data_IF_805068550078
#
_entry.id   IF_805068550078
#
_cell.length_a   1.000
_cell.length_b   1.000
_cell.length_c   1.000
_cell.angle_alpha   90.00
_cell.angle_beta   90.00
_cell.angle_gamma   90.00
#
_symmetry.space_group_name_H-M   'P 1'
#
loop_
_entity.id
_entity.type
_entity.pdbx_description
1 polymer ?
#
# COMPACT_ATOMS: atom_id res chain seq x y z
N UNK A 1 -8.86 -2.84 9.38
CA UNK A 1 -7.89 -3.48 9.28
C UNK A 1 -7.75 -3.64 10.15
N UNK A 2 -6.44 -5.59 10.33
CA UNK A 2 -5.93 -6.26 11.07
C UNK A 2 -5.24 -5.49 12.27
N UNK A 3 -4.86 -6.13 13.58
CA UNK A 3 -4.14 -5.14 14.34
C UNK A 3 -3.16 -5.54 14.39
N UNK A 4 -2.87 -7.24 13.86
CA UNK A 4 -1.09 -7.61 13.56
C UNK A 4 -0.61 -7.49 12.20
N UNK A 5 0.23 -7.83 11.76
CA UNK A 5 0.92 -7.98 10.08
C UNK A 5 1.80 -8.18 9.86
N UNK A 6 2.59 -8.82 8.70
CA UNK A 6 3.90 -8.68 8.70
C UNK A 6 4.33 -7.52 7.54
N UNK A 7 5.41 -7.41 8.04
CA UNK A 7 6.39 -6.17 7.35
C UNK A 7 7.52 -6.71 6.82
N UNK A 8 7.73 -6.79 5.50
CA UNK A 8 8.84 -7.55 4.71
C UNK A 8 10.32 -6.21 4.52
N UNK A 9 10.70 -5.35 5.40
CA UNK A 9 11.71 -4.55 5.26
C UNK A 9 12.67 -5.66 5.17
N UNK A 10 13.82 -4.82 3.87
CA UNK A 10 15.13 -5.18 3.98
C UNK A 10 15.61 -6.95 3.69
N UNK A 11 14.63 -7.49 3.22
CA UNK A 11 14.47 -8.92 3.37
C UNK A 11 15.18 -9.47 1.63
N UNK A 12 16.13 -10.20 1.75
CA UNK A 12 16.22 -10.42 0.07
C UNK A 12 14.81 -11.11 -0.62
N UNK A 13 15.36 -11.19 -1.99
CA UNK A 13 13.84 -11.99 -2.43
C UNK A 13 13.97 -13.14 -2.30
N UNK A 14 14.93 -13.65 -1.87
CA UNK A 14 15.23 -15.28 -2.35
C UNK A 14 14.28 -15.38 -0.60
N UNK A 15 14.57 -14.52 0.58
CA UNK A 15 14.03 -15.17 1.71
C UNK A 15 12.66 -14.04 2.31
N UNK A 16 11.93 -13.80 1.16
CA UNK A 16 10.67 -12.57 1.29
C UNK A 16 9.51 -13.82 1.09
N UNK A 17 9.54 -14.96 0.13
CA UNK A 17 8.52 -15.78 -0.52
C UNK A 17 7.84 -16.57 0.43
N UNK A 18 9.17 -17.36 1.36
CA UNK A 18 8.37 -18.23 2.39
C UNK A 18 7.86 -17.45 3.96
N UNK A 19 8.63 -16.51 4.23
CA UNK A 19 8.02 -15.44 5.49
C UNK A 19 6.24 -15.34 5.11
N UNK A 20 6.15 -14.73 3.56
CA UNK A 20 5.06 -14.21 3.89
C UNK A 20 3.71 -15.19 3.19
N UNK A 21 4.77 -16.53 2.51
CA UNK A 21 3.21 -17.31 2.50
C UNK A 21 3.37 -18.16 3.93
N UNK A 22 4.60 -18.34 4.80
CA UNK A 22 4.24 -18.71 6.55
C UNK A 22 3.12 -17.92 7.47
N UNK A 23 3.38 -16.69 7.02
CA UNK A 23 2.90 -15.32 7.83
C UNK A 23 1.14 -15.92 7.53
N UNK A 24 0.65 -16.20 6.20
CA UNK A 24 -0.72 -15.83 5.34
C UNK A 24 -1.22 -17.03 6.00
N UNK A 25 -0.28 -18.50 5.69
CA UNK A 25 -0.93 -19.78 6.14
C UNK A 25 -0.76 -19.72 7.98
N UNK A 26 -0.73 -19.17 8.74
CA UNK A 26 -0.60 -19.27 10.07
C UNK A 26 -1.87 -18.20 10.12
N UNK A 27 -2.76 -17.72 9.45
CA UNK A 27 -3.86 -16.45 9.80
C UNK A 27 -3.31 -15.54 9.37
N UNK A 28 -2.47 -14.75 9.01
CA UNK A 28 -1.88 -13.13 9.12
C UNK A 28 -2.46 -12.64 7.76
N UNK A 29 -3.31 -11.36 7.82
CA UNK A 29 -4.10 -10.77 7.18
C UNK A 29 -3.93 -9.53 6.65
N UNK A 30 -2.45 -8.88 7.45
CA UNK A 30 -1.60 -7.94 6.91
C UNK A 30 -0.37 -7.95 6.42
N UNK A 31 -0.20 -7.49 5.01
CA UNK A 31 0.96 -7.69 4.21
C UNK A 31 1.38 -6.13 4.08
N UNK A 32 2.41 -5.50 5.02
CA UNK A 32 2.64 -4.27 4.70
C UNK A 32 4.57 -4.61 4.07
N UNK A 33 4.07 -3.94 3.16
CA UNK A 33 5.36 -4.02 1.44
C UNK A 33 6.32 -2.96 1.86
N UNK A 34 7.51 -3.17 1.34
CA UNK A 34 8.76 -1.93 1.04
C UNK A 34 7.93 -1.19 0.06
N UNK A 35 8.26 -0.29 -0.29
CA UNK A 35 8.52 1.01 -1.36
C UNK A 35 9.75 0.32 -2.22
N UNK A 36 10.68 -0.80 -1.87
CA UNK A 36 11.52 -1.67 -2.95
C UNK A 36 11.32 -2.35 -3.74
N UNK A 37 11.49 -2.11 -4.90
CA UNK A 37 10.71 -2.62 -6.09
C UNK A 37 10.94 -4.40 -6.54
N UNK A 38 11.86 -4.74 -5.37
CA UNK A 38 11.73 -6.25 -5.39
C UNK A 38 10.96 -7.10 -4.41
N UNK A 39 10.66 -6.67 -3.41
CA UNK A 39 9.86 -6.76 -2.74
C UNK A 39 8.45 -7.10 -2.99
N UNK A 40 8.17 -5.60 -3.62
CA UNK A 40 6.48 -5.49 -4.52
C UNK A 40 6.25 -7.09 -5.54
N UNK A 41 7.18 -7.62 -6.22
CA UNK A 41 6.78 -8.90 -6.75
C UNK A 41 7.20 -10.02 -6.18
N UNK A 42 7.42 -10.11 -5.32
CA UNK A 42 7.18 -11.20 -4.32
C UNK A 42 6.07 -11.58 -3.13
N UNK A 43 5.52 -10.17 -2.90
CA UNK A 43 4.40 -10.10 -2.45
C UNK A 43 3.19 -10.80 -2.90
N UNK A 44 3.41 -9.99 -4.35
CA UNK A 44 1.97 -10.08 -4.86
C UNK A 44 1.97 -11.58 -5.38
N UNK A 45 3.29 -12.58 -5.42
CA UNK A 45 3.05 -14.14 -5.87
C UNK A 45 2.50 -14.45 -4.91
N UNK A 46 3.27 -14.51 -3.45
CA UNK A 46 2.69 -15.38 -2.52
C UNK A 46 1.27 -14.94 -2.26
N UNK A 47 1.20 -13.92 -2.24
CA UNK A 47 -0.73 -13.56 -2.34
C UNK A 47 -1.01 -14.60 -3.39
N UNK A 48 -0.85 -14.80 -4.65
CA UNK A 48 -1.48 -15.46 -6.03
C UNK A 48 -0.99 -16.53 -5.36
N UNK A 49 -0.56 -17.33 -4.70
CA UNK A 49 0.15 -18.49 -4.20
C UNK A 49 -0.71 -19.16 -2.85
N UNK A 50 -0.86 -17.91 -2.03
CA UNK A 50 -1.76 -18.52 -0.50
C UNK A 50 -3.16 -19.16 -0.81
N UNK A 51 -3.77 -18.93 -2.10
CA UNK A 51 -5.28 -19.45 -2.49
C UNK A 51 -6.21 -18.51 -1.64
N UNK A 52 -5.65 -17.62 -0.82
CA UNK A 52 -7.12 -16.59 -0.08
C UNK A 52 -7.67 -15.55 -1.34
N UNK A 53 -9.15 -15.06 -0.77
CA UNK A 53 -9.40 -14.21 -1.99
C UNK A 53 -9.12 -12.98 -1.43
N UNK A 54 -8.64 -11.91 -2.66
CA UNK A 54 -7.98 -10.64 -2.36
C UNK A 54 -9.09 -9.76 -1.16
N UNK A 55 -10.44 -9.87 -1.06
CA UNK A 55 -11.19 -9.48 -0.09
C UNK A 55 -10.66 -9.95 1.38
N UNK A 56 -9.44 -10.92 1.54
CA UNK A 56 -9.11 -11.10 3.06
C UNK A 56 -8.16 -10.83 3.03
N UNK A 57 -6.94 -10.30 2.29
CA UNK A 57 -5.76 -10.02 2.95
C UNK A 57 -5.93 -8.53 2.48
N UNK A 58 -5.22 -7.64 4.06
CA UNK A 58 -5.12 -6.20 3.78
C UNK A 58 -3.66 -6.41 3.06
N UNK A 59 -3.14 -5.40 1.69
CA UNK A 59 -1.89 -5.30 1.51
C UNK A 59 -2.22 -3.21 1.50
N UNK A 60 -0.50 -3.33 1.93
CA UNK A 60 -0.37 -1.93 2.34
C UNK A 60 1.32 -1.98 1.60
N UNK A 61 1.14 -1.29 0.80
CA UNK A 61 2.52 -0.69 0.32
C UNK A 61 2.74 1.20 0.33
N UNK A 62 4.15 1.42 0.28
CA UNK A 62 4.11 2.91 0.15
C UNK A 62 5.08 3.76 -0.89
N UNK A 63 4.50 5.25 -1.27
CA UNK A 63 4.97 6.16 -1.81
C UNK A 63 6.77 6.74 -1.65
N UNK A 64 7.27 6.38 -2.33
CA UNK A 64 8.62 6.74 -2.12
C UNK A 64 8.98 8.41 -2.10
N UNK A 65 9.75 8.98 -1.18
CA UNK A 65 10.25 10.14 -1.78
C UNK A 65 10.74 10.59 -2.69
N UNK A 66 11.86 9.58 -3.60
CA UNK A 66 11.78 9.90 -4.56
C UNK A 66 11.22 10.19 -5.57
N UNK A 67 10.11 9.75 -5.82
CA UNK A 67 8.47 9.22 -6.46
C UNK A 67 7.25 10.48 -6.14
N UNK A 68 7.47 11.69 -5.61
CA UNK A 68 7.03 12.57 -4.98
C UNK A 68 6.75 13.86 -6.29
N UNK A 69 5.83 14.30 -6.47
CA UNK A 69 5.22 14.82 -7.47
C UNK A 69 4.19 14.44 -8.72
N UNK A 70 3.83 15.17 -8.93
CA UNK A 70 2.59 14.47 -10.20
C UNK A 70 1.99 13.31 -10.16
N UNK A 71 3.07 13.32 -11.44
CA UNK A 71 3.51 12.27 -12.73
C UNK A 71 4.24 11.41 -11.93
N UNK A 72 5.68 12.00 -11.49
CA UNK A 72 6.32 10.71 -10.39
C UNK A 72 5.34 9.58 -9.58
N UNK A 73 4.26 10.24 -8.69
CA UNK A 73 4.15 9.65 -7.50
C UNK A 73 2.94 8.52 -8.83
N UNK A 74 2.19 9.13 -9.65
CA UNK A 74 1.41 8.42 -10.23
C UNK A 74 2.12 7.39 -10.85
N UNK A 75 3.16 6.81 -11.43
CA UNK A 75 4.30 6.37 -12.44
C UNK A 75 4.45 5.30 -11.25
N UNK A 76 4.53 5.78 -10.10
CA UNK A 76 5.22 5.03 -8.97
C UNK A 76 4.19 4.20 -8.71
N UNK A 77 2.75 4.85 -8.43
CA UNK A 77 1.96 3.47 -8.03
C UNK A 77 1.49 3.16 -9.01
N UNK A 78 1.65 2.95 -10.34
CA UNK A 78 1.26 1.95 -11.62
C UNK A 78 2.60 0.94 -11.53
N UNK A 79 3.51 1.21 -11.39
CA UNK A 79 4.51 0.18 -10.82
C UNK A 79 4.43 -0.72 -9.93
N UNK A 80 4.05 -0.02 -8.67
CA UNK A 80 3.68 -0.68 -7.61
C UNK A 80 2.52 -1.56 -8.09
N UNK A 81 1.25 -1.25 -8.57
CA UNK A 81 0.55 -2.29 -8.91
C UNK A 81 0.67 -3.60 -9.94
N UNK A 82 1.45 -3.19 -10.69
CA UNK A 82 1.90 -3.76 -11.67
C UNK A 82 3.08 -4.98 -11.19
N UNK A 83 3.62 -5.12 -10.31
CA UNK A 83 4.72 -5.49 -9.56
C UNK A 83 3.74 -6.24 -8.45
N UNK A 84 2.92 -5.81 -7.52
CA UNK A 84 1.72 -6.78 -6.99
C UNK A 84 0.92 -7.49 -7.91
N UNK A 85 0.52 -7.21 -8.89
CA UNK A 85 -0.48 -7.65 -9.74
C UNK A 85 -1.81 -7.70 -9.10
N UNK A 86 -2.45 -7.25 -8.41
CA UNK A 86 -3.40 -6.75 -8.19
C UNK A 86 -4.53 -5.46 -8.31
N UNK A 87 -5.62 -5.40 -8.15
CA UNK A 87 -6.24 -4.31 -8.99
C UNK A 87 -6.72 -2.93 -8.34
N UNK A 88 -6.89 -3.24 -6.86
CA UNK A 88 -7.32 -2.49 -6.09
C UNK A 88 -5.71 -2.59 -4.32
N UNK A 89 -5.37 -1.48 -4.01
CA UNK A 89 -4.94 -1.72 -2.34
C UNK A 89 -5.05 -1.14 -1.70
N UNK A 90 -4.95 -1.34 -0.43
CA UNK A 90 -5.97 -1.19 0.49
C UNK A 90 -5.36 0.03 1.36
N UNK A 91 -4.11 0.41 1.41
CA UNK A 91 -3.34 1.72 2.04
C UNK A 91 -1.95 1.85 1.61
N UNK A 92 -1.74 3.08 0.91
CA UNK A 92 -0.81 3.70 0.29
C UNK A 92 -0.51 4.98 0.51
N UNK A 93 0.39 4.85 1.62
CA UNK A 93 1.06 5.76 2.68
C UNK A 93 2.43 6.50 1.85
N UNK A 94 2.14 8.35 2.03
CA UNK A 94 3.65 8.87 1.54
C UNK A 94 4.67 8.23 3.01
N UNK A 95 5.74 7.73 2.45
CA UNK A 95 6.47 6.96 3.18
C UNK A 95 7.48 7.97 4.18
N UNK A 96 7.59 9.11 3.93
CA UNK A 96 8.00 10.23 4.98
C UNK A 96 7.46 12.05 4.63
N UNK A 97 7.37 12.66 4.96
CA UNK A 97 7.95 14.16 4.60
C UNK A 97 9.26 14.63 4.22
N UNK A 98 8.82 15.49 3.36
CA UNK A 98 10.24 16.06 2.78
C UNK A 98 10.20 17.56 3.19
N UNK A 99 10.72 17.81 4.53
CA UNK A 99 10.16 19.45 4.77
C UNK A 99 10.70 20.34 3.79
N UNK A 100 12.09 20.22 3.48
CA UNK A 100 12.78 20.97 2.86
C UNK A 100 12.02 21.32 1.09
N UNK A 101 10.86 20.09 0.70
CA UNK A 101 10.82 20.15 -0.83
C UNK A 101 9.19 20.19 -0.50
N UNK A 102 8.68 20.84 1.22
CA UNK A 102 7.03 20.69 1.71
C UNK A 102 5.78 20.59 0.30
N UNK A 103 6.23 21.47 -0.84
CA UNK A 103 5.52 21.55 -1.87
C UNK A 103 5.13 20.38 -2.40
N UNK A 104 6.25 20.03 -2.94
CA UNK A 104 6.32 18.37 -3.44
C UNK A 104 5.98 17.34 -2.71
N UNK A 105 5.93 17.51 -1.38
CA UNK A 105 4.78 16.55 -0.50
C UNK A 105 3.73 16.70 -0.50
N UNK A 106 3.19 17.77 -0.91
CA UNK A 106 1.57 18.16 -0.98
C UNK A 106 0.95 17.21 -2.22
N UNK A 107 1.70 17.70 -3.21
CA UNK A 107 1.67 17.14 -4.78
C UNK A 107 1.55 15.99 -4.85
N UNK A 108 2.33 15.19 -4.11
CA UNK A 108 2.01 13.95 -4.10
C UNK A 108 0.93 13.45 -3.74
N UNK A 109 0.51 14.21 -2.42
CA UNK A 109 -0.77 13.50 -1.51
C UNK A 109 -1.57 13.96 -2.34
N UNK A 110 -1.84 15.26 -2.76
CA UNK A 110 -2.89 15.18 -3.60
C UNK A 110 -3.09 14.19 -5.02
N UNK A 111 -2.24 13.44 -5.37
CA UNK A 111 -2.60 12.08 -6.22
C UNK A 111 -2.67 11.04 -5.58
N UNK A 112 -2.51 10.57 -3.86
CA UNK A 112 -2.75 10.00 -3.76
C UNK A 112 -4.02 9.68 -2.90
N UNK A 113 -4.64 11.21 -2.75
CA UNK A 113 -6.35 11.66 -3.02
C UNK A 113 -7.04 11.48 -3.95
N UNK A 114 -6.24 11.34 -5.23
CA UNK A 114 -7.29 11.09 -6.49
C UNK A 114 -7.26 9.48 -6.50
N UNK A 115 -6.23 8.63 -6.04
CA UNK A 115 -6.29 7.23 -6.36
C UNK A 115 -7.54 6.92 -5.22
N UNK A 116 -7.43 7.38 -4.28
CA UNK A 116 -8.60 6.90 -3.22
C UNK A 116 -9.98 7.03 -3.54
N UNK A 117 -10.31 8.46 -4.07
CA UNK A 117 -11.46 8.80 -4.95
C UNK A 117 -11.66 7.88 -6.26
N UNK A 118 -10.85 7.27 -6.78
CA UNK A 118 -11.09 6.81 -7.74
C UNK A 118 -11.04 4.95 -7.29
N UNK A 119 -11.49 4.98 -6.05
CA UNK A 119 -11.47 3.62 -5.62
C UNK A 119 -10.07 2.65 -6.33
N UNK A 120 -8.96 2.82 -6.23
CA UNK A 120 -7.32 2.44 -6.66
C UNK A 120 -7.06 1.97 -5.87
N UNK A 121 -7.09 2.75 -4.45
CA UNK A 121 -6.21 2.96 -3.21
C UNK A 121 -7.86 2.48 -2.47
N UNK A 122 -7.94 1.33 -1.01
CA UNK A 122 -8.86 1.69 -0.36
C UNK A 122 -8.17 2.37 1.02
N UNK A 123 -9.24 2.99 1.92
CA UNK A 123 -8.86 3.43 3.40
C UNK A 123 -9.35 2.68 4.21
N UNK A 124 -8.34 1.98 5.27
CA UNK A 124 -9.73 1.34 6.18
C UNK A 124 -10.67 1.88 6.91
N UNK A 125 -11.86 1.63 6.97
CA UNK A 125 -13.12 2.20 7.71
C UNK A 125 -12.67 2.38 9.14
N UNK A 126 -11.63 2.52 9.82
CA UNK A 126 -10.69 3.39 10.86
C UNK A 126 -10.28 5.09 10.90
N UNK A 127 -9.98 5.01 8.91
CA UNK A 127 -9.07 5.96 8.60
C UNK A 127 -10.05 7.18 7.76
N UNK A 128 -11.38 6.49 7.61
CA UNK A 128 -12.18 6.90 6.94
C UNK A 128 -12.70 7.66 7.80
N UNK A 129 -12.85 9.66 7.73
CA UNK A 129 -13.94 10.29 8.46
C UNK A 129 -14.94 10.32 8.04
N UNK A 130 -15.95 9.91 8.35
CA UNK A 130 -17.19 10.21 7.99
C UNK A 130 -17.35 11.66 7.98
N UNK A 131 -17.65 12.01 6.56
CA UNK A 131 -18.06 13.10 5.71
C UNK A 131 -19.40 13.16 6.29
N UNK A 132 -20.31 13.45 7.43
CA UNK A 132 -21.54 13.27 7.78
C UNK A 132 -22.09 13.23 9.16
N UNK A 133 -21.41 13.91 9.54
CA UNK A 133 -22.17 14.82 10.86
C UNK A 133 -21.39 16.04 11.35
N UNK A 134 -21.71 17.12 10.40
CA UNK A 134 -21.33 18.23 10.98
C UNK A 134 -22.98 18.93 10.14
N UNK A 135 -23.59 19.50 11.15
CA UNK A 135 -24.30 20.26 10.77
C UNK A 135 -25.99 20.37 9.62
N UNK A 136 -26.81 19.61 10.49
CA UNK A 136 -28.30 19.88 10.35
C UNK A 136 -28.62 20.41 11.82
N UNK A 137 -28.66 21.67 12.36
CA UNK A 137 -29.18 22.18 13.36
C UNK A 137 -28.37 23.59 13.73
#
# INVERSE_FOLDING_TARGET
>A
MPLFGLGVYQSSLSDTVLPVRAALDEGCRLIDSTCSDGNKAVVGLALRKSGLDRGEVFVTTKLEPASYGPEAALTAFELSMSKLKIQVLDLYPLHWPVPLHFAITCAAWKVSEGLLRDGRVQAPRSLQFHAGAACVG
#
